data_IF_305254388342
#
_entry.id   IF_305254388342
#
_cell.length_a   1.000
_cell.length_b   1.000
_cell.length_c   1.000
_cell.angle_alpha   90.00
_cell.angle_beta   90.00
_cell.angle_gamma   90.00
#
_symmetry.space_group_name_H-M   'P 1'
#
loop_
_entity.id
_entity.type
_entity.pdbx_description
1 polymer ?
#
# COMPACT_ATOMS: atom_id res chain seq x y z
N UNK A 1 -14.71 18.37 2.28
CA UNK A 1 -14.84 17.43 3.64
C UNK A 1 -13.96 16.15 4.12
N UNK A 2 -12.76 16.22 4.64
CA UNK A 2 -11.65 15.39 5.00
C UNK A 2 -11.90 13.66 4.54
N UNK A 3 -10.98 13.25 4.18
CA UNK A 3 -11.10 11.85 3.27
C UNK A 3 -11.15 11.34 5.37
N UNK A 4 -11.90 10.30 5.42
CA UNK A 4 -11.53 9.46 7.01
C UNK A 4 -11.25 8.29 6.82
N UNK A 5 -11.60 7.47 5.83
CA UNK A 5 -11.12 5.66 5.43
C UNK A 5 -10.41 5.44 4.27
N UNK A 6 -9.37 4.53 4.87
CA UNK A 6 -8.29 4.44 3.91
C UNK A 6 -8.91 3.12 2.77
N UNK A 7 -8.79 2.77 1.46
CA UNK A 7 -9.20 1.30 1.13
C UNK A 7 -7.95 0.92 0.37
N UNK A 8 -7.52 -0.39 0.60
CA UNK A 8 -6.77 -1.16 0.47
C UNK A 8 -6.76 -2.40 -0.34
N UNK A 9 -6.93 -2.60 -1.79
CA UNK A 9 -7.38 -4.20 -2.33
C UNK A 9 -6.20 -4.62 -1.80
N UNK A 10 -5.95 -5.97 -1.43
CA UNK A 10 -5.41 -6.98 -1.90
C UNK A 10 -5.16 -7.56 -3.01
N UNK A 11 -3.74 -7.93 -3.69
CA UNK A 11 -3.17 -7.93 -5.02
C UNK A 11 -2.41 -9.11 -4.62
N UNK A 12 -2.89 -9.94 -4.64
CA UNK A 12 -2.40 -11.86 -5.22
C UNK A 12 -2.94 -12.99 -6.02
N UNK A 13 -3.17 -12.21 -6.99
CA UNK A 13 -3.17 -12.69 -8.62
C UNK A 13 -2.97 -12.39 -9.28
N UNK A 14 -2.40 -13.03 -10.74
CA UNK A 14 -2.49 -12.99 -12.36
C UNK A 14 -2.95 -12.06 -13.13
N UNK A 15 -4.32 -12.35 -12.65
CA UNK A 15 -5.16 -11.02 -13.24
C UNK A 15 -4.93 -10.17 -12.47
N UNK A 16 -5.20 -9.60 -10.57
CA UNK A 16 -4.86 -8.61 -10.14
C UNK A 16 -3.36 -7.98 -10.58
N UNK A 17 -1.90 -8.48 -11.24
CA UNK A 17 -1.04 -8.36 -11.57
C UNK A 17 -1.23 -7.81 -12.96
N UNK A 18 -1.93 -8.75 -13.82
CA UNK A 18 -2.27 -7.83 -15.11
C UNK A 18 -2.70 -6.69 -15.84
N UNK A 19 -4.03 -6.35 -14.32
CA UNK A 19 -4.96 -4.95 -14.12
C UNK A 19 -4.46 -4.10 -13.18
N UNK A 20 -3.24 -4.50 -13.04
CA UNK A 20 -3.00 -3.58 -11.73
C UNK A 20 -2.92 -2.32 -12.00
N UNK A 21 -2.47 -1.53 -13.39
CA UNK A 21 -2.28 -0.03 -13.47
C UNK A 21 -3.83 0.58 -13.24
N UNK A 22 -4.78 -0.35 -14.03
CA UNK A 22 -6.34 0.29 -14.19
C UNK A 22 -6.90 0.37 -12.47
N UNK A 23 -6.30 -0.88 -11.34
CA UNK A 23 -6.71 -0.93 -10.35
C UNK A 23 -6.28 0.03 -9.34
N UNK A 24 -4.99 0.79 -9.80
CA UNK A 24 -4.64 1.90 -8.90
C UNK A 24 -4.71 3.05 -9.40
N UNK A 25 -5.12 3.06 -10.63
CA UNK A 25 -5.54 4.48 -10.85
C UNK A 25 -7.08 4.80 -11.00
N UNK A 26 -7.89 3.73 -10.10
CA UNK A 26 -9.25 4.18 -9.07
C UNK A 26 -9.43 4.98 -8.43
N UNK A 27 -10.36 5.67 -8.45
CA UNK A 27 -10.05 7.14 -7.07
C UNK A 27 -10.69 6.61 -6.52
N UNK A 28 -10.12 6.89 -4.72
CA UNK A 28 -10.25 6.36 -3.77
C UNK A 28 -9.14 5.40 -3.14
N UNK A 29 -8.81 4.54 -3.99
CA UNK A 29 -7.52 3.73 -3.63
C UNK A 29 -6.41 4.22 -3.15
N UNK A 30 -6.30 4.01 -1.74
CA UNK A 30 -5.36 4.62 -0.89
C UNK A 30 -3.52 3.92 -1.36
N UNK A 31 -3.79 2.43 -0.95
CA UNK A 31 -2.40 1.87 -1.32
C UNK A 31 -2.91 0.49 -2.00
N UNK A 32 -2.20 -0.12 -2.50
CA UNK A 32 -1.61 -1.87 -3.12
C UNK A 32 -1.24 -2.50 -2.02
N UNK A 33 -2.39 -3.44 -1.15
CA UNK A 33 -1.39 -4.43 -0.31
C UNK A 33 -1.10 -5.58 -0.82
N UNK A 34 0.29 -6.51 -0.71
CA UNK A 34 0.37 -7.75 -1.62
C UNK A 34 0.12 -8.61 -1.01
N UNK A 35 -0.46 -9.84 -1.19
CA UNK A 35 -0.48 -11.38 -0.90
C UNK A 35 0.44 -11.80 -1.12
N UNK A 36 1.35 -11.45 -0.20
CA UNK A 36 2.72 -12.49 -0.98
C UNK A 36 2.37 -14.02 -0.81
N UNK A 37 1.82 -14.40 0.12
CA UNK A 37 1.59 -16.34 -0.10
C UNK A 37 0.64 -16.39 -1.33
N UNK A 38 -0.16 -15.95 -1.19
CA UNK A 38 -1.17 -16.45 -2.62
C UNK A 38 -0.87 -15.64 -3.74
N UNK A 39 -0.11 -14.57 -3.84
CA UNK A 39 0.40 -14.49 -5.19
C UNK A 39 1.55 -15.43 -5.40
N UNK A 40 2.09 -15.84 -4.62
CA UNK A 40 3.41 -16.99 -5.25
C UNK A 40 2.43 -18.52 -5.56
N UNK A 41 1.69 -18.41 -4.85
CA UNK A 41 0.75 -20.06 -5.33
C UNK A 41 0.19 -19.85 -6.90
N UNK A 42 -0.56 -18.25 -6.89
CA UNK A 42 -0.60 -18.12 -8.73
C UNK A 42 0.07 -17.78 -9.46
N UNK A 43 1.34 -17.49 -9.03
CA UNK A 43 2.49 -17.51 -9.65
C UNK A 43 2.97 -18.71 -10.67
N UNK A 44 2.69 -19.75 -9.84
CA UNK A 44 3.15 -21.09 -9.86
C UNK A 44 4.47 -21.25 -8.92
N UNK A 45 4.84 -20.59 -8.03
CA UNK A 45 6.07 -20.88 -7.23
C UNK A 45 5.69 -20.74 -5.73
N UNK A 46 5.35 -21.50 -5.08
CA UNK A 46 4.62 -21.84 -3.57
C UNK A 46 5.73 -21.80 -3.14
N UNK A 47 5.74 -20.78 -2.28
CA UNK A 47 6.37 -20.89 -0.94
C UNK A 47 7.60 -20.28 -1.40
N UNK A 48 8.42 -19.83 -2.54
CA UNK A 48 9.52 -19.56 -3.18
C UNK A 48 9.17 -17.69 -3.49
N UNK A 49 9.18 -17.12 -2.37
CA UNK A 49 9.33 -15.54 -2.22
C UNK A 49 10.80 -14.79 -3.23
N UNK A 50 11.75 -15.32 -2.93
CA UNK A 50 13.07 -15.23 -3.59
C UNK A 50 12.99 -15.19 -5.27
N UNK A 51 11.83 -15.79 -5.65
CA UNK A 51 12.07 -16.19 -7.08
C UNK A 51 12.35 -15.06 -7.68
N UNK A 52 12.71 -15.07 -9.07
CA UNK A 52 12.80 -13.84 -9.72
C UNK A 52 11.27 -13.70 -10.39
N UNK A 53 10.13 -14.77 -10.71
CA UNK A 53 9.43 -14.08 -11.22
C UNK A 53 8.41 -13.42 -9.84
N UNK A 54 8.91 -13.64 -8.60
CA UNK A 54 7.85 -13.16 -7.22
C UNK A 54 8.23 -11.81 -7.21
N UNK A 55 9.73 -11.29 -7.69
CA UNK A 55 10.18 -10.16 -7.53
C UNK A 55 9.85 -8.93 -8.61
N UNK A 56 9.84 -9.89 -10.40
CA UNK A 56 9.15 -9.03 -11.07
C UNK A 56 7.62 -8.73 -10.85
N UNK A 57 7.08 -9.67 -10.14
CA UNK A 57 5.65 -9.18 -10.02
C UNK A 57 5.42 -7.86 -8.97
N UNK A 58 6.43 -8.25 -7.52
CA UNK A 58 6.46 -7.29 -6.85
C UNK A 58 6.89 -5.76 -7.69
N UNK A 59 7.63 -5.79 -8.58
CA UNK A 59 8.21 -4.46 -9.01
C UNK A 59 7.54 -3.83 -9.85
N UNK A 60 6.53 -4.94 -10.71
CA UNK A 60 4.73 -4.41 -11.17
C UNK A 60 3.81 -3.38 -10.69
N UNK A 61 3.47 -4.21 -9.47
CA UNK A 61 3.04 -3.46 -8.57
C UNK A 61 3.54 -2.47 -7.78
N UNK A 62 5.12 -2.36 -7.79
CA UNK A 62 5.52 -1.27 -7.46
C UNK A 62 5.35 0.29 -8.31
N UNK A 63 5.36 -0.32 -9.52
CA UNK A 63 5.41 0.82 -10.72
C UNK A 63 3.82 0.97 -10.99
N UNK A 64 3.37 0.53 -10.59
CA UNK A 64 1.70 1.03 -10.86
C UNK A 64 1.47 1.38 -9.85
N UNK A 65 1.48 1.25 -8.84
CA UNK A 65 1.63 2.38 -7.57
C UNK A 65 2.17 3.74 -7.61
N UNK A 66 3.06 3.87 -7.86
CA UNK A 66 4.09 4.68 -8.11
C UNK A 66 3.26 6.18 -9.35
N UNK A 67 3.39 5.25 -10.37
CA UNK A 67 2.62 5.96 -11.41
C UNK A 67 1.09 6.48 -11.66
N UNK A 68 0.18 5.84 -10.23
CA UNK A 68 -0.95 5.99 -9.73
C UNK A 68 -1.08 7.28 -8.96
N UNK A 69 0.53 7.41 -8.24
CA UNK A 69 0.68 8.43 -7.12
C UNK A 69 0.26 10.19 -7.74
N UNK A 70 -0.37 10.89 -7.12
CA UNK A 70 -0.44 12.62 -7.44
C UNK A 70 0.33 13.09 -6.09
N UNK A 71 0.32 14.26 -6.43
CA UNK A 71 0.50 15.78 -5.82
C UNK A 71 -0.37 15.67 -4.28
N UNK A 72 -1.45 15.01 -3.96
CA UNK A 72 -2.40 14.41 -3.02
C UNK A 72 -2.32 13.28 -2.92
N UNK A 73 -2.37 12.24 -3.34
CA UNK A 73 -2.53 10.45 -3.41
C UNK A 73 -0.94 10.16 -3.79
N UNK A 74 -0.56 9.20 -2.35
CA UNK A 74 0.75 8.83 -2.55
C UNK A 74 0.03 6.88 -2.48
N UNK A 75 0.42 6.20 -3.62
CA UNK A 75 0.20 4.64 -3.21
C UNK A 75 1.54 4.06 -2.83
N UNK A 76 1.66 3.33 -1.61
CA UNK A 76 2.87 3.35 -1.15
C UNK A 76 3.33 2.30 -1.35
N UNK A 77 4.21 1.67 -2.13
CA UNK A 77 4.87 0.32 -2.39
C UNK A 77 6.33 0.24 -1.50
N UNK A 78 6.24 -1.06 -0.88
CA UNK A 78 7.04 -1.70 -0.20
C UNK A 78 8.03 -2.39 -0.82
N UNK A 79 8.99 -1.79 -1.15
CA UNK A 79 10.33 -2.32 -1.99
C UNK A 79 10.77 -3.53 -1.64
N UNK A 80 11.16 -4.47 -1.80
CA UNK A 80 12.78 -5.38 -1.56
C UNK A 80 13.05 -6.04 0.35
N UNK A 81 12.78 -7.58 0.73
CA UNK A 81 13.11 -8.04 1.44
C UNK A 81 12.16 -8.07 2.82
N UNK A 82 11.20 -8.63 2.12
CA UNK A 82 9.52 -8.63 3.32
C UNK A 82 8.81 -9.46 2.79
N UNK A 83 9.10 -10.74 2.69
CA UNK A 83 8.28 -12.16 3.10
C UNK A 83 7.89 -12.09 3.91
N UNK A 84 6.70 -12.91 3.97
CA UNK A 84 5.75 -13.19 5.17
C UNK A 84 5.98 -13.07 6.55
N UNK A 85 7.11 -12.44 7.08
CA UNK A 85 7.32 -11.62 8.12
C UNK A 85 7.63 -10.19 8.37
N UNK A 86 7.35 -9.46 7.65
CA UNK A 86 7.58 -8.11 7.68
C UNK A 86 5.89 -7.28 8.20
N UNK A 87 5.02 -7.53 6.81
CA UNK A 87 3.36 -7.16 7.46
C UNK A 87 2.64 -7.77 8.46
N UNK A 88 3.08 -9.36 9.12
CA UNK A 88 2.47 -9.68 10.07
C UNK A 88 3.50 -8.81 11.63
N UNK A 89 4.51 -7.86 11.30
CA UNK A 89 5.40 -7.63 13.07
C UNK A 89 4.99 -6.33 13.19
N UNK A 90 3.59 -6.09 12.63
CA UNK A 90 3.20 -4.66 13.56
C UNK A 90 3.43 -3.00 13.45
N UNK A 91 4.55 -3.15 11.84
CA UNK A 91 5.14 -1.48 11.52
C UNK A 91 4.11 -0.43 11.22
N UNK A 92 3.30 -1.19 9.63
CA UNK A 92 2.08 -0.84 9.50
C UNK A 92 0.99 -0.22 10.44
N UNK A 93 0.68 -0.17 11.60
CA UNK A 93 0.52 0.68 12.66
C UNK A 93 1.24 1.85 13.21
N UNK A 94 2.36 1.28 13.13
CA UNK A 94 3.11 2.06 13.52
C UNK A 94 3.30 3.22 12.98
N UNK A 95 3.32 3.53 11.68
CA UNK A 95 3.44 4.36 10.10
C UNK A 95 2.06 4.80 10.30
N UNK A 96 0.98 4.13 10.71
CA UNK A 96 -0.30 4.56 10.40
C UNK A 96 -0.77 5.70 12.16
N UNK A 97 -0.17 5.08 12.74
CA UNK A 97 -0.49 5.49 14.46
C UNK A 97 0.75 7.03 14.32
N UNK A 98 2.20 6.74 13.62
CA UNK A 98 2.64 8.22 13.50
C UNK A 98 1.70 9.15 12.36
N UNK A 99 1.05 9.17 11.65
CA UNK A 99 0.13 9.87 10.86
C UNK A 99 -0.63 10.51 11.87
N UNK A 100 -1.27 9.59 12.36
CA UNK A 100 -2.78 9.92 13.20
C UNK A 100 -2.16 10.93 14.00
N UNK A 101 -1.31 10.53 14.81
CA UNK A 101 -0.53 11.93 15.95
C UNK A 101 -0.09 13.07 14.61
N UNK A 102 0.48 13.01 13.92
CA UNK A 102 0.70 14.28 13.14
C UNK A 102 -0.30 14.99 12.74
N UNK A 103 -1.56 13.85 12.38
CA UNK A 103 -2.67 14.71 12.06
C UNK A 103 -3.50 15.46 13.23
N UNK A 104 -3.58 14.53 14.82
CA UNK A 104 -4.13 15.12 15.61
C UNK A 104 -3.56 16.13 16.10
N UNK A 105 -1.86 16.42 15.71
CA UNK A 105 -1.16 17.86 15.96
C UNK A 105 -1.52 19.09 15.38
N UNK A 106 -2.00 18.36 13.75
CA UNK A 106 -2.74 19.77 13.17
C UNK A 106 -3.79 20.23 13.45
N UNK A 107 -5.12 19.55 13.64
CA UNK A 107 -5.69 19.51 14.52
C UNK A 107 -5.91 20.55 15.30
N UNK A 108 -4.88 20.05 16.65
CA UNK A 108 -5.03 21.20 17.81
C UNK A 108 -4.22 22.53 17.02
N UNK A 109 -3.56 22.51 16.31
CA UNK A 109 -3.21 23.53 16.05
C UNK A 109 -3.99 24.89 15.04
N UNK A 110 -5.05 24.02 14.40
CA UNK A 110 -6.17 24.82 14.10
C UNK A 110 -7.17 24.89 14.97
N UNK A 111 -7.31 24.38 15.81
CA UNK A 111 -8.59 24.84 17.06
C UNK A 111 -7.81 25.97 17.48
N UNK A 112 -6.80 26.01 17.61
CA UNK A 112 -6.64 26.88 18.51
C UNK A 112 -6.39 28.54 17.55
N UNK A 113 -6.03 28.00 16.33
CA UNK A 113 -5.93 29.26 15.14
C UNK A 113 -7.72 29.76 15.03
N UNK A 114 -8.88 28.63 15.16
CA UNK A 114 -10.53 29.12 15.28
C UNK A 114 -10.75 30.10 16.25
N UNK A 115 -10.09 29.79 17.42
CA UNK A 115 -10.31 30.49 18.87
C UNK A 115 -9.77 31.64 19.09
N UNK A 116 -9.09 32.26 18.22
CA UNK A 116 -7.89 33.45 18.19
C UNK A 116 -8.72 34.57 17.09
#
# INVERSE_FOLDING_TARGET
MAKVSNVMPMMETREGLDHVKDIAAVDGIDVLLVGCGDSCVDLGIPNDHDSPIFHAAIAQFAAAADAASAAHRKVFFVKEHACIRYLMAGRDIVHSFNRMKAQAKRMAEMDERIQS
#
